data_IF_901020245990
#
_entry.id   IF_901020245990
#
_cell.length_a   1.000
_cell.length_b   1.000
_cell.length_c   1.000
_cell.angle_alpha   90.00
_cell.angle_beta   90.00
_cell.angle_gamma   90.00
#
_symmetry.space_group_name_H-M   'P 1'
#
loop_
_entity.id
_entity.type
_entity.pdbx_description
1 polymer ?
#
# COMPACT_ATOMS: atom_id res chain seq x y z
N UNK A 1 13.68 1.97 9.92
CA UNK A 1 14.15 1.27 8.72
C UNK A 1 13.37 -0.26 8.10
N UNK A 2 13.32 -0.22 7.13
CA UNK A 2 12.87 -1.73 7.23
C UNK A 2 13.62 -3.08 7.39
N UNK A 3 13.48 -4.11 8.31
CA UNK A 3 13.78 -5.34 8.54
C UNK A 3 13.80 -6.24 7.22
N UNK A 4 12.69 -5.95 6.01
CA UNK A 4 12.79 -6.54 5.17
C UNK A 4 13.16 -6.02 3.92
N UNK A 5 14.12 -6.84 3.31
CA UNK A 5 14.20 -6.08 1.94
C UNK A 5 13.31 -5.77 0.93
N UNK A 6 13.44 -5.03 0.27
CA UNK A 6 12.55 -4.73 -0.75
C UNK A 6 12.45 -5.05 -2.17
N UNK A 7 11.22 -6.04 -3.07
CA UNK A 7 11.30 -6.88 -3.89
C UNK A 7 11.11 -5.99 -5.11
N UNK A 8 12.32 -5.78 -5.78
CA UNK A 8 12.32 -5.46 -7.44
C UNK A 8 11.12 -5.76 -8.09
N UNK A 9 10.31 -4.57 -8.63
CA UNK A 9 9.41 -4.82 -9.45
C UNK A 9 9.75 -5.58 -11.06
N UNK A 10 10.74 -5.37 -11.42
CA UNK A 10 11.00 -6.02 -12.94
C UNK A 10 11.22 -7.57 -12.36
N UNK A 11 11.46 -8.24 -11.18
CA UNK A 11 11.65 -9.39 -11.38
C UNK A 11 10.46 -10.25 -10.75
N UNK A 12 9.28 -9.40 -10.25
CA UNK A 12 7.60 -9.98 -10.26
C UNK A 12 7.04 -9.85 -11.59
N UNK A 13 6.86 -11.68 -11.80
CA UNK A 13 6.88 -12.15 -12.85
C UNK A 13 4.88 -12.34 -12.96
N UNK A 14 4.43 -12.27 -11.60
CA UNK A 14 2.92 -11.75 -11.58
C UNK A 14 2.52 -10.82 -12.50
N UNK A 15 1.39 -10.25 -13.10
CA UNK A 15 1.28 -9.09 -13.91
C UNK A 15 0.29 -8.13 -12.75
N UNK A 16 -0.29 -8.68 -12.18
CA UNK A 16 -1.36 -8.16 -11.20
C UNK A 16 -0.44 -7.74 -9.83
N UNK A 17 0.12 -8.47 -9.21
CA UNK A 17 1.73 -8.23 -8.17
C UNK A 17 1.86 -6.48 -8.80
N UNK A 18 2.67 -6.96 -10.12
CA UNK A 18 2.88 -5.19 -10.80
C UNK A 18 2.27 -4.35 -10.85
N UNK A 19 1.03 -4.62 -11.19
CA UNK A 19 0.51 -3.15 -11.60
C UNK A 19 0.22 -2.71 -10.34
N UNK A 20 -0.06 -3.18 -8.89
CA UNK A 20 -0.31 -2.91 -7.70
C UNK A 20 1.26 -2.33 -7.30
N UNK A 21 2.27 -2.22 -7.90
CA UNK A 21 3.53 -1.72 -7.23
C UNK A 21 3.73 -0.59 -8.29
N UNK A 22 3.22 -0.90 -9.37
CA UNK A 22 3.22 0.57 -10.17
C UNK A 22 2.25 1.77 -9.96
N UNK A 23 0.98 1.08 -9.62
CA UNK A 23 0.04 2.06 -9.18
C UNK A 23 0.66 2.75 -7.69
N UNK A 24 1.23 2.01 -6.76
CA UNK A 24 1.91 2.94 -5.40
C UNK A 24 2.89 3.65 -6.14
N UNK A 25 4.02 3.47 -6.76
CA UNK A 25 4.53 4.22 -7.43
C UNK A 25 4.12 5.25 -8.07
N UNK A 26 2.68 5.31 -9.17
CA UNK A 26 2.39 6.56 -9.46
C UNK A 26 1.92 7.36 -8.37
N UNK A 27 0.98 6.87 -7.44
CA UNK A 27 -0.06 7.41 -6.89
C UNK A 27 0.82 8.07 -5.69
N UNK A 28 1.76 7.07 -5.21
CA UNK A 28 2.64 7.32 -3.42
C UNK A 28 1.90 6.73 -2.50
N UNK A 29 0.66 6.37 -2.82
CA UNK A 29 -0.48 5.73 -1.37
C UNK A 29 -1.08 4.51 -1.88
N UNK A 30 -0.81 3.39 -1.48
CA UNK A 30 -0.39 3.06 -0.31
C UNK A 30 1.65 3.32 -0.82
N UNK A 31 2.25 3.83 0.20
CA UNK A 31 3.64 3.67 0.11
C UNK A 31 4.42 2.67 -1.04
N UNK A 32 5.15 2.89 -2.26
CA UNK A 32 6.09 2.43 -2.76
C UNK A 32 6.73 1.10 -1.71
N UNK A 33 7.60 1.66 -0.90
CA UNK A 33 8.39 0.82 -0.18
C UNK A 33 7.78 -0.43 0.51
N UNK A 34 6.12 0.08 0.83
CA UNK A 34 5.24 -0.84 1.85
C UNK A 34 5.12 -1.83 1.01
N UNK A 35 4.48 -1.37 -0.13
CA UNK A 35 4.07 -2.59 -0.85
C UNK A 35 5.52 -3.79 -1.80
N UNK A 36 6.54 -2.90 -1.91
CA UNK A 36 7.47 -3.82 -2.16
C UNK A 36 7.60 -4.69 -1.22
N UNK A 37 7.52 -3.89 0.39
CA UNK A 37 7.68 -4.98 1.15
C UNK A 37 6.44 -6.49 1.28
N UNK A 38 5.24 -5.90 0.93
CA UNK A 38 4.07 -6.59 0.59
C UNK A 38 4.34 -7.82 0.38
N UNK A 39 5.15 -7.44 -1.75
CA UNK A 39 5.26 -8.48 -2.45
C UNK A 39 6.03 -9.25 -2.87
N UNK A 40 6.75 -9.33 -0.97
CA UNK A 40 7.77 -11.17 -0.49
C UNK A 40 6.38 -11.97 -1.01
N UNK A 41 5.13 -11.61 -0.22
CA UNK A 41 4.23 -12.72 -0.19
C UNK A 41 2.73 -12.25 -1.15
N UNK A 42 2.70 -13.11 -2.17
CA UNK A 42 1.40 -12.40 -3.24
C UNK A 42 0.19 -12.48 -2.57
N UNK A 43 -0.38 -13.35 -1.49
CA UNK A 43 -1.54 -13.49 -0.92
C UNK A 43 -1.75 -12.09 0.00
N UNK A 44 -0.47 -11.93 0.72
CA UNK A 44 -0.30 -10.26 1.64
C UNK A 44 -0.81 -8.99 0.46
N UNK A 45 -0.20 -9.34 -0.44
CA UNK A 45 -0.26 -7.61 -1.08
C UNK A 45 -1.44 -7.35 -1.83
N UNK A 46 -2.16 -8.77 -2.37
CA UNK A 46 -3.60 -9.13 -2.84
C UNK A 46 -4.25 -8.24 -1.96
N UNK A 47 -4.27 -9.03 -0.55
CA UNK A 47 -5.45 -8.75 0.26
C UNK A 47 -5.34 -7.48 0.71
N UNK A 48 -4.22 -6.93 0.45
CA UNK A 48 -4.21 -5.23 1.34
C UNK A 48 -4.52 -4.27 0.09
N UNK A 49 -3.57 -4.55 -1.36
CA UNK A 49 -4.67 -3.84 -2.06
C UNK A 49 -5.88 -3.72 -2.30
N UNK A 50 -6.00 -4.79 -2.60
CA UNK A 50 -8.07 -5.01 -2.99
C UNK A 50 -8.91 -4.37 -1.43
N UNK A 51 -8.29 -4.44 -0.37
CA UNK A 51 -8.91 -3.77 0.83
C UNK A 51 -8.40 -2.31 0.85
N UNK A 52 -7.57 -2.01 0.19
CA UNK A 52 -7.35 -0.38 0.03
C UNK A 52 -7.74 0.40 -0.90
N UNK A 53 -8.32 -0.20 -2.27
CA UNK A 53 -9.08 0.21 -3.28
C UNK A 53 -9.96 0.36 -2.73
N UNK A 54 -10.80 -0.67 -2.59
CA UNK A 54 -12.35 -0.90 -1.79
C UNK A 54 -12.54 0.35 -1.06
N UNK A 55 -11.66 0.43 0.65
CA UNK A 55 -12.48 1.44 1.35
C UNK A 55 -11.48 3.26 1.48
N UNK A 56 -10.17 3.01 0.72
CA UNK A 56 -9.65 3.94 0.96
C UNK A 56 -9.66 5.03 -0.33
N UNK A 57 -9.54 4.61 -1.51
CA UNK A 57 -9.87 5.23 -2.96
C UNK A 57 -11.74 5.45 -3.05
N UNK A 58 -12.42 3.75 -3.02
CA UNK A 58 -13.18 3.69 -2.88
C UNK A 58 -14.47 4.08 -1.30
N UNK A 59 -15.55 4.15 -1.35
CA UNK A 59 -16.31 3.89 -0.57
C UNK A 59 -17.49 5.01 -0.24
N UNK A 60 -17.65 5.26 1.20
CA UNK A 60 -19.10 6.47 0.99
C UNK A 60 -18.61 7.51 1.37
N UNK A 61 -17.13 7.78 2.52
CA UNK A 61 -17.12 9.17 2.42
C UNK A 61 -15.94 9.54 1.61
N UNK A 62 -15.81 10.87 2.02
CA UNK A 62 -14.72 11.91 0.91
C UNK A 62 -13.47 11.08 0.86
N UNK A 63 -12.30 11.40 0.07
CA UNK A 63 -11.12 10.91 -0.04
C UNK A 63 -10.27 11.82 1.22
N UNK A 64 -10.26 12.97 1.86
CA UNK A 64 -10.42 14.22 2.68
C UNK A 64 -10.01 13.42 4.11
N UNK A 65 -11.19 12.69 4.23
CA UNK A 65 -12.04 12.95 5.46
C UNK A 65 -10.74 11.69 6.09
N UNK A 66 -10.87 10.50 5.04
CA UNK A 66 -9.96 8.96 4.87
C UNK A 66 -8.78 9.69 5.78
N UNK A 67 -8.24 10.65 4.78
CA UNK A 67 -6.83 11.23 4.80
C UNK A 67 -6.36 11.13 6.57
N UNK A 68 -7.70 12.40 6.73
CA UNK A 68 -7.60 12.75 7.93
C UNK A 68 -7.55 11.97 9.36
N UNK A 69 -8.35 10.61 8.88
CA UNK A 69 -8.38 9.78 9.98
C UNK A 69 -7.23 8.69 9.91
N UNK A 70 -6.57 8.42 8.65
CA UNK A 70 -5.37 7.74 8.10
C UNK A 70 -4.00 8.63 9.16
N UNK A 71 -4.14 9.39 9.04
CA UNK A 71 -2.89 10.43 9.54
C UNK A 71 -2.99 10.13 11.19
N UNK A 72 -4.73 11.03 11.71
CA UNK A 72 -4.95 10.49 13.12
C UNK A 72 -4.77 9.20 13.95
N UNK A 73 -4.95 8.30 13.12
CA UNK A 73 -4.60 6.85 13.83
C UNK A 73 -2.89 6.57 13.84
N UNK A 74 -2.65 6.86 12.31
CA UNK A 74 -0.69 6.76 12.03
C UNK A 74 -0.17 7.72 13.99
N UNK A 75 -0.60 8.94 13.71
CA UNK A 75 0.61 9.56 15.36
C UNK A 75 -0.41 8.85 16.56
N UNK A 76 -1.74 8.21 17.07
CA UNK A 76 -2.44 7.47 17.76
C UNK A 76 -1.25 6.56 18.54
N UNK A 77 -0.68 5.82 17.48
CA UNK A 77 0.33 4.69 17.72
C UNK A 77 1.81 4.93 17.30
N UNK A 78 2.42 5.86 17.16
CA UNK A 78 3.29 6.46 16.86
C UNK A 78 3.93 5.74 15.39
N UNK A 79 3.30 5.56 14.41
CA UNK A 79 3.67 5.02 13.00
C UNK A 79 4.51 5.94 12.44
N UNK A 80 5.88 6.47 11.88
CA UNK A 80 6.72 7.15 11.59
C UNK A 80 6.84 6.62 9.91
N UNK A 81 6.28 5.94 9.27
CA UNK A 81 6.03 5.52 8.00
C UNK A 81 5.28 6.19 7.11
#
# INVERSE_FOLDING_TARGET
MARIPYVDPENVADPEIRAYLEQARREGTPRPESQAIRAHNPAVIRAFSQAWDLTFRHGVLDHKVKELCRVYVSKSIDCHY
#
